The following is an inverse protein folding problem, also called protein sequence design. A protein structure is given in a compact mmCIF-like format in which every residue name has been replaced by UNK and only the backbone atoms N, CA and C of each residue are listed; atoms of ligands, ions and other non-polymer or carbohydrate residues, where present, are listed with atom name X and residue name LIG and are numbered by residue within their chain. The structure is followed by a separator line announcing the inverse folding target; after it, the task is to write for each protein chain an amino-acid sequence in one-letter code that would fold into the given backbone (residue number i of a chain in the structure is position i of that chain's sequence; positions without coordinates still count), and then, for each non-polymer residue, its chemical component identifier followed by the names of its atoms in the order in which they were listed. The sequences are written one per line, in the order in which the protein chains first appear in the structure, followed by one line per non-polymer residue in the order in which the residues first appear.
data_IF_028298844242
#
_entry.id   IF_028298844242
#
_cell.length_a   1.000
_cell.length_b   1.000
_cell.length_c   1.000
_cell.angle_alpha   90.00
_cell.angle_beta   90.00
_cell.angle_gamma   90.00
#
_symmetry.space_group_name_H-M   'P 1'
#
loop_
_entity.id
_entity.type
_entity.pdbx_description
1 polymer ?
#
# COMPACT_ATOMS: atom_id res chain seq x y z
N UNK A 1 22.97 -17.33 -21.56
CA UNK A 1 23.00 -16.10 -20.96
C UNK A 1 24.33 -14.77 -21.09
N UNK A 2 23.61 -13.90 -22.15
CA UNK A 2 23.76 -12.33 -22.09
C UNK A 2 23.67 -11.26 -21.23
N UNK A 3 24.59 -10.89 -20.72
CA UNK A 3 24.19 -9.78 -19.50
C UNK A 3 24.64 -9.01 -20.43
N UNK A 4 23.04 -7.62 -20.37
CA UNK A 4 22.94 -6.29 -20.46
C UNK A 4 24.27 -5.54 -20.36
N UNK A 5 25.13 -5.38 -21.47
CA UNK A 5 25.64 -4.00 -21.16
C UNK A 5 25.69 -3.16 -22.73
N UNK A 6 24.32 -2.46 -22.75
CA UNK A 6 24.20 -1.61 -23.55
C UNK A 6 25.17 -0.68 -24.42
N UNK A 7 24.97 -0.90 -25.85
CA UNK A 7 25.22 0.96 -26.12
C UNK A 7 24.14 0.25 -27.83
N UNK A 8 23.57 0.18 -28.28
CA UNK A 8 22.92 -0.09 -29.66
C UNK A 8 21.25 0.46 -29.82
N UNK A 9 21.07 1.49 -30.68
CA UNK A 9 19.83 2.14 -31.32
C UNK A 9 18.54 1.72 -30.97
N UNK A 10 17.85 2.66 -30.68
CA UNK A 10 16.34 2.55 -30.49
C UNK A 10 15.53 2.10 -31.59
N UNK A 11 15.25 0.53 -31.12
CA UNK A 11 14.60 0.08 -32.01
C UNK A 11 13.97 -0.97 -31.72
N UNK A 12 12.21 -0.98 -31.68
CA UNK A 12 11.70 -1.78 -30.63
C UNK A 12 11.40 -2.82 -29.48
N UNK A 13 12.98 -2.56 -29.02
CA UNK A 13 13.06 -3.40 -27.69
C UNK A 13 12.82 -2.51 -26.49
N UNK A 14 12.71 -0.79 -26.59
CA UNK A 14 12.39 0.37 -25.90
C UNK A 14 10.60 0.36 -25.76
N UNK A 15 9.56 -0.20 -26.90
CA UNK A 15 8.31 -0.18 -27.00
C UNK A 15 7.86 -1.28 -26.00
N UNK A 16 8.53 -2.45 -25.84
CA UNK A 16 7.89 -3.54 -24.41
C UNK A 16 8.32 -2.94 -23.48
N UNK A 17 9.30 -2.17 -23.26
CA UNK A 17 9.60 -1.76 -21.68
C UNK A 17 8.43 -1.23 -21.12
N UNK A 18 7.62 -1.02 -21.84
CA UNK A 18 6.73 0.02 -21.23
C UNK A 18 5.09 -0.26 -20.53
N UNK A 19 5.73 -1.89 -21.02
CA UNK A 19 4.13 -2.71 -20.31
C UNK A 19 4.31 -3.77 -19.27
N UNK A 20 5.44 -3.39 -18.57
CA UNK A 20 5.53 -4.88 -17.35
C UNK A 20 6.21 -3.85 -16.21
N UNK A 21 5.59 -4.15 -15.08
CA UNK A 21 6.13 -3.55 -13.62
C UNK A 21 7.52 -3.88 -13.70
N UNK A 22 8.05 -4.83 -13.97
CA UNK A 22 9.65 -5.74 -13.62
C UNK A 22 10.30 -6.27 -15.00
N UNK A 23 11.15 -5.64 -15.43
CA UNK A 23 11.94 -5.96 -16.64
C UNK A 23 12.36 -7.15 -15.58
N UNK A 24 12.76 -8.66 -16.79
CA UNK A 24 12.90 -9.63 -16.42
C UNK A 24 15.08 -9.64 -15.80
N UNK A 25 15.03 -10.30 -15.24
CA UNK A 25 16.17 -10.13 -14.78
C UNK A 25 17.44 -10.80 -15.76
N UNK A 26 16.82 -12.73 -16.77
CA UNK A 26 17.39 -13.10 -17.63
C UNK A 26 16.27 -13.06 -18.84
N UNK A 27 16.91 -12.89 -19.81
CA UNK A 27 16.15 -13.47 -21.21
C UNK A 27 16.78 -14.41 -21.63
N UNK A 28 15.64 -15.50 -22.57
CA UNK A 28 16.26 -16.44 -23.76
C UNK A 28 15.92 -15.74 -24.99
N UNK A 29 16.67 -16.64 -25.88
CA UNK A 29 15.78 -16.60 -27.43
C UNK A 29 15.43 -18.34 -27.55
N UNK A 30 13.86 -17.92 -28.03
CA UNK A 30 13.10 -19.10 -28.14
C UNK A 30 12.38 -19.29 -29.55
N UNK A 31 12.21 -20.29 -30.07
CA UNK A 31 11.53 -20.27 -31.51
C UNK A 31 10.23 -21.13 -31.25
N UNK A 32 9.31 -20.58 -31.58
CA UNK A 32 7.86 -20.81 -31.06
C UNK A 32 7.14 -20.86 -32.83
N UNK A 33 5.96 -21.86 -32.58
CA UNK A 33 5.21 -21.64 -33.59
C UNK A 33 4.30 -20.43 -33.43
N UNK A 34 3.75 -20.11 -34.45
CA UNK A 34 2.74 -18.86 -34.63
C UNK A 34 1.91 -18.59 -36.38
N UNK A 35 1.42 -17.78 -36.20
CA UNK A 35 0.52 -17.61 -37.15
C UNK A 35 0.49 -16.22 -37.58
N UNK A 36 0.44 -15.75 -38.74
CA UNK A 36 0.85 -14.33 -39.36
C UNK A 36 -0.43 -13.84 -39.31
N UNK A 37 -0.42 -12.56 -38.41
CA UNK A 37 -2.25 -11.70 -38.38
C UNK A 37 -2.81 -11.47 -39.43
N UNK A 38 -2.03 -11.23 -40.84
CA UNK A 38 -2.32 -10.91 -42.30
C UNK A 38 -3.04 -12.46 -42.50
N UNK A 39 -3.36 -13.18 -41.83
CA UNK A 39 -4.32 -14.53 -42.34
C UNK A 39 -5.26 -14.19 -41.29
N UNK A 40 -5.51 -13.70 -40.58
CA UNK A 40 -6.41 -13.21 -39.59
C UNK A 40 -7.83 -12.48 -40.47
N UNK A 41 -9.19 -12.68 -40.24
CA UNK A 41 -10.20 -11.73 -40.93
C UNK A 41 -10.36 -10.24 -40.94
N UNK A 42 -10.58 -9.33 -41.35
CA UNK A 42 -9.98 -8.02 -41.24
C UNK A 42 -11.24 -7.36 -40.19
N UNK A 43 -12.27 -8.35 -39.78
CA UNK A 43 -13.59 -8.11 -38.36
C UNK A 43 -12.47 -8.48 -37.05
N UNK A 44 -11.80 -7.67 -36.28
CA UNK A 44 -11.53 -8.15 -35.35
C UNK A 44 -12.52 -8.14 -34.00
N UNK A 45 -13.09 -8.91 -33.54
CA UNK A 45 -14.07 -9.32 -32.74
C UNK A 45 -13.67 -9.33 -31.20
N UNK A 46 -14.69 -9.14 -30.31
CA UNK A 46 -14.66 -9.00 -28.87
C UNK A 46 -13.88 -9.89 -28.20
N UNK A 47 -13.25 -10.78 -28.86
CA UNK A 47 -12.87 -12.27 -28.05
C UNK A 47 -11.30 -11.80 -28.42
N UNK A 48 -10.82 -11.30 -29.95
CA UNK A 48 -9.37 -11.16 -30.51
C UNK A 48 -8.90 -10.10 -29.59
N UNK A 49 -9.73 -9.20 -29.62
CA UNK A 49 -9.67 -7.91 -28.65
C UNK A 49 -9.25 -8.40 -26.90
N UNK A 50 -9.83 -9.34 -26.40
CA UNK A 50 -9.16 -9.61 -24.76
C UNK A 50 -8.26 -10.52 -25.09
N UNK A 51 -7.74 -11.23 -26.22
CA UNK A 51 -6.82 -11.79 -25.78
C UNK A 51 -6.05 -10.83 -26.53
N UNK A 52 -6.01 -10.10 -26.89
CA UNK A 52 -4.53 -9.35 -27.48
C UNK A 52 -4.47 -8.48 -25.78
N UNK A 53 -5.45 -8.18 -25.16
CA UNK A 53 -5.34 -7.49 -23.81
C UNK A 53 -4.37 -8.61 -22.78
N UNK A 54 -5.22 -9.72 -22.81
CA UNK A 54 -4.19 -10.74 -22.17
C UNK A 54 -2.46 -11.26 -22.31
N UNK A 55 -2.66 -11.38 -23.44
CA UNK A 55 -1.30 -11.47 -24.44
C UNK A 55 -0.52 -10.11 -24.15
N UNK A 56 -1.14 -8.94 -23.57
CA UNK A 56 -0.33 -8.23 -23.26
C UNK A 56 -0.04 -8.21 -21.57
N UNK A 57 -0.08 -8.95 -21.13
CA UNK A 57 0.26 -9.03 -19.60
C UNK A 57 0.78 -9.75 -19.21
N UNK A 58 1.49 -10.90 -20.25
CA UNK A 58 2.57 -11.53 -20.44
C UNK A 58 3.60 -11.15 -20.44
N UNK A 59 5.00 -11.52 -19.91
CA UNK A 59 6.16 -11.06 -19.94
C UNK A 59 6.74 -11.09 -21.27
N UNK A 60 6.26 -12.52 -21.95
CA UNK A 60 6.19 -12.89 -23.49
C UNK A 60 5.31 -11.95 -24.04
N UNK A 61 5.74 -11.44 -25.43
CA UNK A 61 5.76 -11.25 -26.93
C UNK A 61 6.53 -10.77 -27.82
N UNK A 62 7.60 -11.42 -28.28
CA UNK A 62 7.34 -10.53 -29.79
C UNK A 62 6.53 -9.87 -30.35
N UNK A 63 7.02 -8.69 -31.08
CA UNK A 63 5.69 -7.79 -31.49
C UNK A 63 4.57 -8.40 -32.05
N UNK A 64 3.65 -8.30 -31.39
CA UNK A 64 1.90 -9.04 -31.04
C UNK A 64 0.72 -8.23 -32.55
N UNK A 65 1.79 -7.50 -32.82
CA UNK A 65 1.47 -6.67 -34.11
C UNK A 65 1.68 -7.58 -35.66
N UNK A 66 2.42 -8.71 -35.47
CA UNK A 66 2.75 -9.19 -36.76
C UNK A 66 2.74 -10.85 -36.34
N UNK A 67 2.09 -11.78 -35.44
CA UNK A 67 1.88 -12.87 -35.58
C UNK A 67 1.02 -13.61 -34.04
N UNK A 68 0.24 -14.66 -33.64
CA UNK A 68 -0.33 -14.77 -33.17
C UNK A 68 -0.16 -16.55 -32.52
N UNK A 69 -0.64 -16.68 -31.15
CA UNK A 69 -0.27 -18.14 -30.94
C UNK A 69 -1.66 -19.32 -31.92
N UNK A 70 -0.79 -20.29 -32.32
CA UNK A 70 -1.46 -21.45 -32.85
C UNK A 70 -2.87 -21.61 -32.38
N UNK A 71 -3.85 -21.67 -33.43
CA UNK A 71 -5.27 -21.96 -32.77
C UNK A 71 -5.77 -23.59 -33.65
N UNK A 72 -6.52 -24.15 -33.25
CA UNK A 72 -6.85 -25.82 -33.42
C UNK A 72 -7.03 -25.92 -34.41
N UNK A 73 -7.79 -24.57 -35.00
CA UNK A 73 -8.28 -24.52 -36.60
C UNK A 73 -7.49 -23.96 -37.74
N UNK A 74 -6.20 -23.22 -37.20
CA UNK A 74 -5.54 -23.14 -38.01
C UNK A 74 -4.85 -24.72 -38.94
N UNK A 75 -4.82 -23.99 -40.58
CA UNK A 75 -4.14 -25.07 -41.23
C UNK A 75 -2.42 -24.84 -41.15
N UNK A 76 -2.36 -26.26 -41.06
CA UNK A 76 -0.96 -26.53 -41.13
C UNK A 76 0.37 -25.51 -42.27
N UNK A 77 -0.41 -25.11 -43.12
CA UNK A 77 0.37 -24.11 -44.41
C UNK A 77 0.21 -22.52 -44.03
N UNK A 78 -0.34 -22.25 -42.12
CA UNK A 78 -0.24 -21.03 -42.64
C UNK A 78 0.86 -20.76 -41.16
N UNK A 79 1.21 -22.01 -40.73
CA UNK A 79 2.06 -21.86 -39.50
C UNK A 79 3.47 -21.72 -39.12
N UNK A 80 3.84 -20.70 -38.99
CA UNK A 80 5.63 -20.39 -38.75
C UNK A 80 6.03 -20.48 -37.76
N UNK A 81 6.99 -20.96 -37.58
CA UNK A 81 8.11 -20.87 -36.69
C UNK A 81 9.07 -19.90 -36.63
N UNK A 82 9.46 -19.16 -35.46
CA UNK A 82 9.54 -17.55 -35.28
C UNK A 82 10.63 -17.26 -34.24
N UNK A 83 11.47 -16.48 -33.79
CA UNK A 83 12.44 -16.46 -32.36
C UNK A 83 11.71 -15.58 -31.91
N UNK A 84 11.65 -15.50 -30.95
CA UNK A 84 10.91 -14.46 -29.67
C UNK A 84 12.28 -14.82 -28.32
N UNK A 85 12.12 -13.38 -27.95
CA UNK A 85 12.81 -13.32 -26.62
C UNK A 85 12.06 -13.57 -25.58
N UNK A 86 12.07 -14.55 -24.47
CA UNK A 86 11.42 -14.37 -23.03
C UNK A 86 12.03 -14.72 -22.25
N UNK A 87 11.58 -14.08 -20.95
CA UNK A 87 11.98 -14.01 -19.55
C UNK A 87 12.31 -15.76 -19.32
N UNK A 88 13.30 -15.73 -18.31
CA UNK A 88 13.32 -17.54 -17.51
C UNK A 88 12.51 -17.63 -16.74
N UNK A 89 11.35 -16.64 -16.05
CA UNK A 89 10.28 -17.07 -15.54
C UNK A 89 9.19 -17.87 -16.09
N UNK A 90 9.36 -17.49 -17.75
CA UNK A 90 8.13 -17.92 -18.51
C UNK A 90 8.20 -19.46 -18.60
N UNK A 91 9.47 -20.46 -17.97
CA UNK A 91 9.93 -21.81 -18.27
C UNK A 91 8.97 -22.39 -17.36
N UNK A 92 8.44 -23.07 -17.90
CA UNK A 92 7.86 -23.95 -16.71
C UNK A 92 8.68 -25.33 -16.75
N UNK A 93 9.15 -26.20 -18.04
CA UNK A 93 9.99 -27.50 -17.88
C UNK A 93 11.03 -27.36 -18.64
N UNK A 94 11.77 -28.41 -19.04
CA UNK A 94 13.15 -28.55 -19.69
C UNK A 94 12.60 -30.21 -19.82
N UNK A 95 13.16 -30.05 -21.06
CA UNK A 95 13.34 -31.49 -21.51
C UNK A 95 14.47 -32.14 -21.80
N UNK A 96 14.66 -33.51 -21.79
CA UNK A 96 16.09 -33.94 -21.23
C UNK A 96 16.69 -34.38 -22.95
N UNK A 97 15.65 -33.85 -24.23
CA UNK A 97 15.84 -34.05 -25.37
C UNK A 97 16.43 -33.13 -25.85
N UNK A 98 18.13 -33.18 -26.78
CA UNK A 98 18.41 -31.67 -27.56
C UNK A 98 18.00 -31.97 -29.08
N UNK A 99 17.36 -31.20 -29.59
CA UNK A 99 17.96 -30.48 -31.03
C UNK A 99 18.76 -29.88 -31.71
N UNK A 100 19.30 -30.38 -32.28
CA UNK A 100 19.95 -29.83 -33.45
C UNK A 100 19.79 -28.17 -33.92
N UNK A 101 20.22 -27.25 -33.23
CA UNK A 101 19.66 -26.51 -34.21
C UNK A 101 20.70 -25.33 -35.15
N UNK A 102 20.77 -25.23 -36.04
CA UNK A 102 21.53 -24.64 -36.83
C UNK A 102 21.89 -22.98 -36.45
N UNK A 103 23.46 -22.75 -36.82
CA UNK A 103 23.79 -21.23 -35.96
C UNK A 103 23.03 -20.58 -36.60
N UNK A 104 22.34 -20.09 -38.08
CA UNK A 104 21.60 -19.28 -38.33
C UNK A 104 20.22 -19.65 -38.95
N UNK A 105 19.43 -19.26 -37.79
CA UNK A 105 17.83 -19.26 -37.52
C UNK A 105 17.07 -18.24 -38.78
N UNK A 106 17.79 -17.22 -38.38
CA UNK A 106 17.29 -16.13 -39.72
C UNK A 106 16.58 -16.46 -40.69
N UNK A 107 16.83 -17.42 -41.28
CA UNK A 107 16.66 -18.24 -43.09
C UNK A 107 15.17 -18.95 -42.66
N UNK A 108 14.14 -18.77 -43.72
CA UNK A 108 12.85 -19.31 -43.40
C UNK A 108 13.12 -20.76 -43.68
N UNK A 109 14.13 -21.50 -44.42
CA UNK A 109 14.24 -22.77 -44.86
C UNK A 109 15.09 -23.38 -43.18
N UNK A 110 15.93 -22.53 -42.71
CA UNK A 110 16.32 -23.44 -41.59
C UNK A 110 15.39 -23.56 -40.12
N UNK A 111 14.44 -22.24 -40.57
CA UNK A 111 12.92 -22.31 -39.34
C UNK A 111 12.20 -23.73 -39.86
N UNK A 112 12.07 -24.23 -41.25
CA UNK A 112 11.24 -24.95 -41.35
C UNK A 112 12.10 -26.47 -41.03
N UNK A 113 13.04 -26.63 -41.36
CA UNK A 113 14.08 -27.86 -40.74
C UNK A 113 13.77 -28.07 -39.07
N UNK A 114 13.95 -26.96 -38.31
CA UNK A 114 13.98 -27.18 -37.09
C UNK A 114 12.43 -27.57 -36.62
N UNK A 115 11.61 -27.10 -37.29
CA UNK A 115 10.25 -27.28 -36.90
C UNK A 115 10.11 -28.69 -37.70
N UNK A 116 10.49 -29.48 -38.64
CA UNK A 116 10.02 -30.45 -39.31
C UNK A 116 11.10 -31.46 -37.83
N UNK A 117 11.84 -31.12 -37.23
CA UNK A 117 12.52 -32.47 -36.07
C UNK A 117 11.66 -32.02 -34.92
N UNK A 118 11.22 -30.64 -34.40
CA UNK A 118 9.97 -30.81 -33.74
C UNK A 118 9.04 -31.65 -33.90
N UNK A 119 8.43 -31.82 -34.75
CA UNK A 119 7.39 -32.27 -35.67
C UNK A 119 7.53 -33.75 -35.15
N UNK A 120 9.06 -33.92 -35.61
CA UNK A 120 9.56 -35.57 -35.59
C UNK A 120 9.69 -36.10 -33.86
N UNK A 121 9.88 -35.36 -32.97
CA UNK A 121 10.17 -35.67 -31.78
C UNK A 121 8.98 -35.51 -31.13
N UNK A 122 7.62 -34.99 -31.71
CA UNK A 122 6.99 -35.34 -30.98
C UNK A 122 5.82 -36.26 -31.28
N UNK A 123 6.41 -36.95 -32.77
CA UNK A 123 5.63 -38.27 -33.69
C UNK A 123 6.07 -39.41 -32.77
N UNK A 124 7.41 -39.34 -31.99
CA UNK A 124 8.13 -40.45 -31.40
C UNK A 124 7.68 -40.46 -30.04
N UNK A 125 7.71 -39.56 -29.96
CA UNK A 125 6.87 -39.14 -27.77
C UNK A 125 5.64 -38.68 -27.85
N UNK A 126 4.84 -39.84 -28.23
CA UNK A 126 3.12 -39.97 -28.20
C UNK A 126 2.89 -39.16 -26.97
N UNK A 127 3.40 -40.39 -25.69
CA UNK A 127 2.95 -39.70 -24.32
C UNK A 127 3.02 -38.49 -23.65
N UNK A 128 4.31 -37.86 -24.67
CA UNK A 128 5.64 -36.45 -23.95
C UNK A 128 6.36 -36.72 -23.86
N UNK A 129 7.05 -35.40 -23.99
CA UNK A 129 8.70 -35.51 -23.84
C UNK A 129 9.82 -35.79 -22.78
N UNK A 130 10.39 -36.50 -22.32
CA UNK A 130 10.97 -36.71 -21.69
C UNK A 130 11.46 -35.34 -20.88
N UNK A 131 11.28 -35.23 -19.37
CA UNK A 131 11.76 -34.44 -19.04
C UNK A 131 12.79 -34.70 -17.90
N UNK A 132 13.57 -33.35 -17.78
CA UNK A 132 15.03 -33.35 -17.30
C UNK A 132 14.37 -33.61 -15.50
N UNK A 133 15.01 -34.38 -15.08
CA UNK A 133 14.94 -34.69 -13.54
C UNK A 133 15.72 -33.57 -12.21
N UNK A 134 15.26 -32.41 -12.12
CA UNK A 134 15.43 -31.78 -10.86
C UNK A 134 16.58 -31.88 -9.72
N UNK A 135 16.63 -33.28 -9.42
CA UNK A 135 17.17 -33.86 -8.42
C UNK A 135 18.60 -34.97 -9.45
N UNK A 136 18.35 -35.43 -10.08
CA UNK A 136 19.48 -36.26 -11.29
C UNK A 136 20.09 -35.70 -11.90
N UNK A 137 19.72 -34.82 -13.00
CA UNK A 137 20.26 -34.54 -14.07
C UNK A 137 20.63 -32.64 -13.97
N UNK A 138 19.53 -31.90 -13.13
CA UNK A 138 20.41 -30.86 -12.75
C UNK A 138 20.70 -30.67 -11.55
N UNK A 139 21.10 -31.71 -10.82
CA UNK A 139 21.86 -31.66 -9.37
C UNK A 139 21.92 -30.55 -8.36
N UNK A 140 20.05 -30.16 -8.44
CA UNK A 140 19.72 -29.43 -7.16
C UNK A 140 19.56 -30.49 -5.91
N UNK A 141 21.07 -29.67 -4.95
CA UNK A 141 21.09 -30.22 -3.56
C UNK A 141 20.77 -30.39 -2.50
N UNK A 142 19.84 -29.09 -2.47
CA UNK A 142 19.24 -28.25 -1.48
C UNK A 142 18.02 -29.33 -0.78
N UNK A 143 18.21 -29.69 0.46
CA UNK A 143 17.35 -30.23 1.38
C UNK A 143 16.18 -29.64 1.14
N UNK A 144 15.87 -28.60 1.64
CA UNK A 144 14.35 -27.86 1.16
C UNK A 144 13.68 -28.04 0.14
N UNK A 145 14.34 -28.14 -1.16
CA UNK A 145 14.01 -28.19 -2.44
C UNK A 145 13.70 -30.10 -2.57
N UNK A 146 14.32 -31.09 -1.90
CA UNK A 146 13.73 -32.41 -2.08
C UNK A 146 12.33 -32.52 -1.17
N UNK A 147 12.11 -32.24 -0.16
CA UNK A 147 10.85 -31.83 0.65
C UNK A 147 9.68 -31.26 -0.11
N UNK A 148 10.15 -30.22 -1.18
CA UNK A 148 8.85 -29.95 -1.58
C UNK A 148 8.39 -30.61 -2.86
N UNK A 149 9.59 -31.31 -3.29
CA UNK A 149 9.48 -32.29 -4.74
C UNK A 149 8.58 -33.59 -4.21
N UNK A 150 9.17 -34.02 -2.78
CA UNK A 150 8.23 -35.15 -2.58
C UNK A 150 6.67 -35.23 -1.87
N UNK A 151 6.50 -33.73 -1.06
CA UNK A 151 5.24 -33.54 -1.16
C UNK A 151 4.37 -32.74 -2.60
N UNK A 152 5.01 -32.49 -3.04
CA UNK A 152 4.28 -32.57 -4.52
C UNK A 152 3.60 -33.43 -5.41
N UNK A 153 4.81 -34.93 -5.45
CA UNK A 153 4.73 -36.19 -5.68
C UNK A 153 3.51 -36.76 -4.89
N UNK A 154 3.38 -36.65 -3.30
CA UNK A 154 2.57 -36.84 -3.16
C UNK A 154 1.01 -36.33 -2.44
N UNK A 155 1.12 -35.21 -3.00
CA UNK A 155 -0.30 -34.39 -3.01
C UNK A 155 -0.54 -34.84 -4.73
N UNK A 156 -0.36 -35.04 -5.78
CA UNK A 156 -0.51 -35.23 -6.41
C UNK A 156 -0.76 -37.06 -6.69
N UNK A 157 -0.55 -37.55 -6.15
CA UNK A 157 -0.87 -39.42 -5.89
C UNK A 157 -2.36 -39.36 -5.09
N UNK A 158 -2.36 -38.66 -4.02
CA UNK A 158 -3.65 -38.36 -3.41
C UNK A 158 -4.69 -37.62 -4.14
N UNK A 159 -3.82 -36.63 -4.84
CA UNK A 159 -5.51 -36.16 -5.74
C UNK A 159 -5.73 -37.53 -7.25
N UNK A 160 -4.73 -37.97 -7.59
CA UNK A 160 -5.24 -39.17 -8.42
C UNK A 160 -6.41 -39.77 -8.15
N UNK A 161 -5.60 -40.49 -6.43
CA UNK A 161 -6.66 -41.97 -6.11
C UNK A 161 -7.72 -40.78 -5.07
N UNK A 162 -8.32 -39.44 -5.07
CA UNK A 162 -8.91 -39.17 -4.34
C UNK A 162 -10.57 -39.56 -5.24
N UNK A 163 -11.67 -39.64 -4.50
CA UNK A 163 -12.75 -40.18 -5.17
C UNK A 163 -13.73 -39.09 -6.16
N UNK A 164 -13.39 -38.16 -5.84
CA UNK A 164 -13.72 -37.16 -7.16
C UNK A 164 -13.04 -36.99 -7.92
N UNK A 165 -11.96 -37.09 -8.37
CA UNK A 165 -10.72 -37.51 -9.50
C UNK A 165 -11.22 -38.49 -10.62
N UNK A 166 -11.69 -39.49 -9.45
CA UNK A 166 -11.87 -41.07 -10.15
C UNK A 166 -13.09 -41.16 -10.40
N UNK A 167 -14.26 -40.51 -9.82
CA UNK A 167 -15.67 -41.01 -10.11
C UNK A 167 -16.15 -39.75 -10.97
N UNK A 168 -15.85 -38.82 -11.43
CA UNK A 168 -16.67 -37.80 -12.29
C UNK A 168 -15.90 -37.32 -13.31
N UNK A 169 -16.52 -37.91 -14.50
CA UNK A 169 -15.93 -37.30 -15.99
C UNK A 169 -15.47 -35.66 -15.54
N UNK A 170 -14.80 -35.70 -16.17
CA UNK A 170 -13.15 -34.20 -16.57
C UNK A 170 -14.06 -33.04 -16.31
N UNK A 171 -14.73 -32.92 -17.34
CA UNK A 171 -15.76 -31.80 -17.89
C UNK A 171 -17.21 -31.60 -16.53
N UNK A 172 -18.04 -32.45 -15.54
CA UNK A 172 -18.40 -32.19 -14.61
C UNK A 172 -17.81 -32.22 -13.55
N UNK A 173 -16.52 -32.05 -13.41
CA UNK A 173 -15.21 -32.20 -12.50
C UNK A 173 -15.18 -30.56 -12.22
N UNK A 174 -14.74 -30.11 -13.45
CA UNK A 174 -14.30 -28.54 -14.12
C UNK A 174 -15.69 -27.77 -13.59
N UNK A 175 -16.76 -27.73 -14.23
CA UNK A 175 -17.97 -27.43 -13.80
C UNK A 175 -18.40 -27.43 -12.22
N UNK A 176 -18.02 -28.33 -11.23
CA UNK A 176 -18.54 -28.61 -9.84
C UNK A 176 -17.22 -27.31 -9.13
N UNK A 177 -15.70 -27.86 -9.94
CA UNK A 177 -14.55 -26.95 -9.25
C UNK A 177 -15.10 -25.39 -9.54
N UNK A 178 -15.50 -24.94 -10.55
CA UNK A 178 -16.16 -23.75 -10.45
C UNK A 178 -16.75 -23.01 -9.52
N UNK A 179 -17.88 -23.61 -9.32
CA UNK A 179 -19.01 -23.64 -8.46
C UNK A 179 -18.68 -23.79 -6.99
N UNK A 180 -17.85 -24.40 -6.54
CA UNK A 180 -17.06 -24.11 -5.66
C UNK A 180 -16.49 -23.25 -5.23
N UNK A 181 -15.37 -22.69 -6.11
CA UNK A 181 -14.62 -21.31 -6.28
C UNK A 181 -15.54 -20.38 -6.54
N UNK A 182 -16.64 -20.24 -7.12
CA UNK A 182 -17.43 -18.80 -6.28
C UNK A 182 -18.26 -18.78 -5.93
N UNK A 183 -18.60 -20.23 -4.92
CA UNK A 183 -19.21 -20.30 -3.43
C UNK A 183 -17.95 -19.91 -2.91
N UNK A 184 -17.17 -20.10 -1.93
CA UNK A 184 -15.36 -19.72 -1.41
C UNK A 184 -15.47 -18.52 -1.84
N UNK A 185 -15.24 -17.87 -2.75
CA UNK A 185 -15.11 -16.10 -3.01
C UNK A 185 -16.75 -15.21 -2.20
N UNK A 186 -17.90 -15.73 -2.71
CA UNK A 186 -19.04 -15.44 -2.20
C UNK A 186 -18.81 -15.07 -0.29
N UNK A 187 -18.32 -16.48 -0.39
CA UNK A 187 -18.12 -16.71 1.39
C UNK A 187 -16.94 -15.75 1.73
N UNK A 188 -16.31 -15.80 1.23
CA UNK A 188 -15.40 -14.13 1.78
C UNK A 188 -15.53 -13.50 1.65
N UNK A 189 -16.40 -12.61 0.32
CA UNK A 189 -16.82 -11.62 0.24
C UNK A 189 -18.03 -11.24 1.25
N UNK A 190 -18.62 -12.29 1.29
CA UNK A 190 -19.57 -12.42 2.53
C UNK A 190 -19.15 -12.02 4.43
N UNK A 191 -17.66 -12.47 4.46
CA UNK A 191 -17.11 -12.65 6.04
C UNK A 191 -17.06 -11.04 6.14
N UNK A 192 -15.85 -10.56 4.91
CA UNK A 192 -15.51 -8.92 4.57
C UNK A 192 -16.43 -8.14 5.25
N UNK A 193 -17.99 -8.08 4.46
CA UNK A 193 -19.41 -7.71 4.74
C UNK A 193 -19.78 -7.49 6.38
N UNK A 194 -19.48 -8.76 6.70
CA UNK A 194 -19.92 -8.93 8.06
C UNK A 194 -18.99 -8.49 9.19
N UNK A 195 -17.73 -8.05 8.60
CA UNK A 195 -17.10 -7.99 9.91
C UNK A 195 -16.83 -6.34 9.65
N UNK A 196 -17.37 -6.17 8.45
CA UNK A 196 -17.49 -4.28 8.32
C UNK A 196 -19.01 -3.58 9.10
N UNK A 197 -19.62 -4.30 8.93
CA UNK A 197 -21.10 -4.56 9.46
C UNK A 197 -20.86 -4.05 10.98
N UNK A 198 -20.16 -4.89 11.45
CA UNK A 198 -20.22 -5.16 13.23
C UNK A 198 -18.79 -3.92 13.46
N UNK A 199 -18.34 -3.54 12.85
CA UNK A 199 -17.38 -2.13 12.66
C UNK A 199 -17.86 -0.57 13.20
N UNK A 200 -19.02 -0.88 12.14
CA UNK A 200 -19.92 0.19 12.47
C UNK A 200 -21.23 0.23 13.77
N UNK A 201 -21.06 -1.08 14.08
CA UNK A 201 -22.09 -1.31 14.87
C UNK A 201 -21.70 -1.17 16.31
N UNK A 202 -21.81 0.57 16.62
CA UNK A 202 -21.59 1.61 17.89
C UNK A 202 -20.82 1.16 18.62
N UNK A 203 -19.80 -0.08 18.74
CA UNK A 203 -19.15 -0.39 19.68
C UNK A 203 -17.82 0.74 19.94
N UNK A 204 -17.51 1.19 18.96
CA UNK A 204 -16.40 2.31 18.95
C UNK A 204 -16.86 3.52 19.87
N UNK A 205 -18.20 3.84 20.03
CA UNK A 205 -18.42 5.41 20.44
C UNK A 205 -18.94 4.77 21.94
N UNK A 206 -19.28 3.45 22.30
CA UNK A 206 -19.45 3.21 24.01
C UNK A 206 -18.11 3.26 24.43
N UNK A 207 -17.14 2.65 23.36
CA UNK A 207 -16.11 2.60 24.25
C UNK A 207 -15.14 4.19 24.39
N UNK A 208 -14.74 5.04 23.38
CA UNK A 208 -14.40 6.30 23.34
C UNK A 208 -15.22 6.62 25.06
N UNK A 209 -16.79 6.72 24.92
CA UNK A 209 -17.18 7.39 25.87
C UNK A 209 -16.75 6.99 27.43
N UNK A 210 -16.74 5.73 27.24
CA UNK A 210 -15.61 4.77 28.34
C UNK A 210 -14.66 5.45 28.75
N UNK A 211 -13.42 5.56 28.24
CA UNK A 211 -11.89 6.13 28.10
C UNK A 211 -12.25 7.35 28.44
N UNK A 212 -12.83 8.19 27.88
CA UNK A 212 -13.46 10.13 28.13
C UNK A 212 -13.95 9.86 29.66
N UNK A 213 -14.86 9.04 30.09
CA UNK A 213 -15.28 9.36 31.48
C UNK A 213 -14.33 8.50 32.56
N UNK A 214 -13.60 7.91 32.17
CA UNK A 214 -12.40 7.10 33.00
C UNK A 214 -10.95 8.52 32.78
N UNK A 215 -11.12 9.60 31.70
CA UNK A 215 -9.97 10.80 32.03
C UNK A 215 -10.96 11.57 32.74
N UNK A 216 -12.46 12.02 32.95
CA UNK A 216 -12.90 12.78 33.69
C UNK A 216 -12.84 12.87 34.68
N UNK A 217 -12.79 11.12 35.28
CA UNK A 217 -12.34 10.86 37.07
C UNK A 217 -11.20 10.62 37.16
N UNK A 218 -10.55 10.92 36.57
CA UNK A 218 -8.35 10.98 36.56
C UNK A 218 -8.83 12.19 36.71
N UNK A 219 -8.82 12.97 36.52
CA UNK A 219 -8.60 14.83 36.57
C UNK A 219 -9.71 14.99 37.70
N UNK A 220 -10.67 14.37 38.23
CA UNK A 220 -11.65 14.97 39.45
C UNK A 220 -12.71 16.28 38.48
N UNK A 221 -12.62 16.21 37.37
CA UNK A 221 -14.19 16.30 37.01
C UNK A 221 -15.33 15.86 37.50
N UNK A 222 -15.12 14.50 37.46
CA UNK A 222 -16.61 13.54 38.08
C UNK A 222 -16.17 12.62 39.41
N UNK A 223 -16.41 12.07 39.77
CA UNK A 223 -16.52 11.33 40.69
C UNK A 223 -16.55 9.76 40.54
N UNK A 224 -16.53 9.20 41.83
CA UNK A 224 -16.38 7.43 41.12
C UNK A 224 -17.75 7.17 40.91
N UNK A 225 -18.67 7.86 41.28
CA UNK A 225 -20.50 7.68 40.83
C UNK A 225 -20.70 8.21 39.40
N UNK A 226 -19.96 9.21 38.89
CA UNK A 226 -20.28 9.65 38.41
C UNK A 226 -20.70 11.21 38.06
N UNK A 227 -20.94 11.67 39.39
CA UNK A 227 -21.17 13.11 39.45
C UNK A 227 -20.65 13.94 39.30
N UNK A 228 -20.63 14.86 38.99
CA UNK A 228 -19.75 16.53 38.38
C UNK A 228 -19.63 17.16 39.53
N UNK A 229 -18.39 17.22 39.59
CA UNK A 229 -17.08 18.22 40.27
C UNK A 229 -17.37 19.33 40.10
N UNK A 230 -16.45 20.34 40.93
CA UNK A 230 -16.35 22.04 40.73
C UNK A 230 -15.70 22.17 39.41
N UNK A 231 -14.81 21.41 39.35
CA UNK A 231 -13.88 21.39 37.71
C UNK A 231 -14.55 20.67 36.63
N UNK A 232 -15.66 19.85 37.00
CA UNK A 232 -16.41 19.35 35.21
C UNK A 232 -17.07 21.04 35.56
N UNK A 233 -17.65 21.37 36.13
CA UNK A 233 -18.51 22.57 36.35
C UNK A 233 -17.96 23.38 35.47
N UNK A 234 -16.78 23.58 36.13
CA UNK A 234 -15.73 25.16 35.45
C UNK A 234 -15.66 24.74 33.82
N UNK A 235 -15.35 23.62 33.87
CA UNK A 235 -15.04 22.78 32.55
C UNK A 235 -16.10 23.10 31.09
N UNK A 236 -17.45 23.43 31.83
CA UNK A 236 -18.72 23.21 31.09
C UNK A 236 -18.97 24.81 30.53
N UNK A 237 -18.06 26.09 31.17
CA UNK A 237 -18.16 27.12 30.93
C UNK A 237 -17.08 27.76 29.88
N UNK A 238 -16.11 26.78 29.25
CA UNK A 238 -15.34 27.19 28.40
C UNK A 238 -15.62 26.27 27.11
N UNK A 239 -15.82 27.19 26.39
CA UNK A 239 -15.68 26.97 24.80
C UNK A 239 -14.85 27.07 23.91
N UNK A 240 -14.03 27.96 24.01
CA UNK A 240 -13.04 28.51 23.30
C UNK A 240 -11.75 28.02 23.45
N UNK A 241 -11.41 27.51 24.44
CA UNK A 241 -10.02 26.75 24.57
C UNK A 241 -10.18 25.11 24.53
N UNK A 242 -9.12 24.51 25.29
CA UNK A 242 -9.18 23.27 25.55
C UNK A 242 -9.91 23.75 27.17
N UNK A 243 -11.11 22.92 27.44
CA UNK A 243 -11.44 22.85 28.68
C UNK A 243 -10.31 22.15 29.89
N UNK A 244 -10.17 20.92 29.66
CA UNK A 244 -9.36 20.48 30.73
C UNK A 244 -7.86 20.84 31.11
N UNK A 245 -7.41 21.76 30.16
CA UNK A 245 -5.87 22.36 30.56
C UNK A 245 -6.81 23.72 30.90
N UNK A 246 -7.21 24.37 30.32
CA UNK A 246 -7.83 25.70 31.06
C UNK A 246 -8.17 25.19 32.83
N UNK A 247 -8.78 24.71 32.77
CA UNK A 247 -9.36 23.97 34.70
C UNK A 247 -7.99 23.61 35.19
N UNK A 248 -7.25 22.65 34.99
CA UNK A 248 -6.01 22.32 35.37
C UNK A 248 -5.01 23.80 35.85
N UNK A 249 -4.90 24.66 34.79
CA UNK A 249 -4.44 26.02 34.89
C UNK A 249 -5.07 26.59 36.21
N UNK A 250 -6.24 26.46 36.56
CA UNK A 250 -6.78 27.79 37.00
C UNK A 250 -7.00 26.86 38.99
N UNK A 251 -6.71 25.59 38.85
CA UNK A 251 -6.91 24.88 39.92
C UNK A 251 -5.81 24.55 40.28
N UNK A 252 -5.07 24.57 39.82
CA UNK A 252 -3.29 24.33 39.67
C UNK A 252 -2.79 25.96 40.68
N UNK A 253 -3.54 27.05 40.10
CA UNK A 253 -3.21 27.98 41.16
C UNK A 253 -2.24 29.34 40.51
N UNK A 254 -1.92 28.64 38.99
CA UNK A 254 -1.12 29.51 37.86
C UNK A 254 -1.33 31.22 38.05
N UNK A 255 -2.76 30.90 37.21
CA UNK A 255 -3.47 32.36 37.38
C UNK A 255 -3.25 33.82 38.24
N UNK A 256 -2.75 32.83 39.37
CA UNK A 256 -2.78 33.40 41.01
C UNK A 256 -1.39 34.47 41.06
N UNK A 257 -0.86 34.22 40.12
CA UNK A 257 0.62 34.80 40.47
C UNK A 257 1.00 35.56 39.41
N UNK A 258 0.16 35.42 38.42
CA UNK A 258 0.33 36.06 37.40
C UNK A 258 -0.45 37.74 36.79
N UNK A 259 0.25 38.79 36.07
CA UNK A 259 -0.44 39.69 36.43
C UNK A 259 -1.53 39.88 34.88
N UNK A 260 -2.99 40.77 35.18
CA UNK A 260 -3.83 40.47 33.92
C UNK A 260 -2.96 40.59 33.23
N UNK A 261 -2.57 41.40 32.31
CA UNK A 261 -1.61 41.21 30.64
C UNK A 261 -0.84 40.18 30.77
N UNK A 262 -0.38 39.41 31.93
CA UNK A 262 0.49 38.05 31.81
C UNK A 262 -0.94 36.82 31.44
N UNK A 263 -1.66 36.83 32.13
CA UNK A 263 -3.07 35.86 31.94
C UNK A 263 -3.53 36.18 30.52
N UNK A 264 -3.74 36.84 30.04
CA UNK A 264 -4.32 37.55 28.62
C UNK A 264 -3.27 36.94 27.39
N UNK A 265 -2.17 37.26 27.82
CA UNK A 265 -1.31 36.68 27.00
C UNK A 265 -0.59 34.98 26.93
N UNK A 266 -1.04 34.19 28.10
CA UNK A 266 -0.83 32.97 28.40
C UNK A 266 -2.02 32.38 27.46
N UNK A 267 -3.63 32.59 27.43
CA UNK A 267 -4.63 32.30 27.16
C UNK A 267 -4.34 32.45 25.76
N UNK A 268 -3.75 33.50 25.05
CA UNK A 268 -3.87 33.56 23.74
C UNK A 268 -3.18 32.20 22.95
N UNK A 269 -2.34 31.97 23.52
CA UNK A 269 -1.52 30.30 23.53
C UNK A 269 -2.57 29.12 22.93
N UNK A 270 -3.41 29.54 23.62
CA UNK A 270 -4.95 28.25 23.38
C UNK A 270 -5.94 28.69 22.42
N UNK A 271 -6.07 29.55 21.69
CA UNK A 271 -6.57 30.21 20.37
C UNK A 271 -6.41 30.49 19.27
N UNK A 272 -4.77 30.65 19.48
CA UNK A 272 -4.01 31.21 18.20
C UNK A 272 -3.68 29.84 17.34
N UNK A 273 -4.37 29.35 16.20
CA UNK A 273 -3.99 28.07 15.50
C UNK A 273 -2.87 28.32 14.01
N UNK A 274 -2.24 29.49 14.17
CA UNK A 274 -1.45 29.89 12.98
C UNK A 274 -0.39 29.14 13.24
N UNK A 275 0.35 28.15 12.19
CA UNK A 275 1.64 27.86 12.29
C UNK A 275 2.59 28.87 11.64
N UNK A 276 3.26 29.09 12.63
CA UNK A 276 4.41 30.44 12.28
C UNK A 276 5.06 29.93 10.65
N UNK A 277 4.62 30.27 9.59
CA UNK A 277 5.19 29.92 8.33
C UNK A 277 6.45 30.86 8.42
N UNK A 278 7.78 29.98 8.93
CA UNK A 278 9.53 30.73 8.60
C UNK A 278 9.97 30.24 9.86
N UNK A 279 9.70 29.30 11.00
CA UNK A 279 11.03 29.25 12.20
C UNK A 279 10.35 27.39 12.23
N UNK A 280 10.58 26.39 11.58
CA UNK A 280 10.21 25.05 11.28
C UNK A 280 11.48 24.49 12.17
N UNK A 281 11.91 24.89 12.54
CA UNK A 281 13.55 24.32 13.95
C UNK A 281 14.01 24.92 14.76
N UNK A 282 12.94 25.93 15.42
CA UNK A 282 13.61 26.67 16.47
C UNK A 282 12.75 26.34 17.55
N UNK A 283 13.34 26.45 18.64
CA UNK A 283 12.04 26.97 20.07
C UNK A 283 11.40 28.17 19.96
N UNK A 284 10.10 27.48 20.04
CA UNK A 284 8.96 29.14 19.66
C UNK A 284 8.86 29.90 20.59
N UNK A 285 9.65 29.73 22.00
CA UNK A 285 9.84 30.85 22.95
C UNK A 285 11.10 31.84 22.61
N UNK A 286 11.50 31.60 21.69
CA UNK A 286 13.09 32.03 21.20
C UNK A 286 13.20 33.47 21.54
N UNK A 287 13.59 34.05 22.04
CA UNK A 287 13.67 35.62 22.35
C UNK A 287 12.72 36.52 23.09
N UNK A 288 11.79 35.83 23.65
CA UNK A 288 10.35 36.12 24.50
C UNK A 288 11.00 36.20 25.58
N UNK A 289 10.54 37.28 26.54
CA UNK A 289 10.97 37.32 27.98
C UNK A 289 10.16 36.74 28.93
N UNK A 290 11.22 36.76 29.74
CA UNK A 290 11.32 35.40 30.65
C UNK A 290 10.29 35.51 31.45
N UNK A 291 9.13 36.65 31.83
CA UNK A 291 7.85 36.69 32.65
C UNK A 291 7.12 36.23 31.59
N UNK A 292 7.19 36.14 30.51
CA UNK A 292 5.90 35.40 29.89
C UNK A 292 6.24 34.02 29.30
N UNK A 293 7.57 33.33 29.04
CA UNK A 293 8.10 32.35 29.06
C UNK A 293 7.83 31.38 29.54
N UNK A 294 8.04 31.39 31.50
CA UNK A 294 7.85 30.80 32.08
C UNK A 294 6.51 30.49 32.54
N UNK A 295 5.47 31.30 32.42
CA UNK A 295 4.17 31.06 32.56
C UNK A 295 3.75 29.98 30.88
N UNK A 296 4.44 30.35 29.73
CA UNK A 296 4.12 29.13 29.02
C UNK A 296 4.72 27.69 28.73
N UNK A 297 5.63 27.98 29.69
CA UNK A 297 6.40 26.35 30.22
C UNK A 297 5.64 25.69 31.22
N UNK A 298 4.82 26.10 32.39
CA UNK A 298 3.92 25.96 32.76
C UNK A 298 2.52 25.00 32.58
N UNK A 299 2.51 26.12 31.01
CA UNK A 299 0.96 25.99 30.61
C UNK A 299 1.66 24.12 29.83
N UNK A 300 2.66 23.88 29.16
CA UNK A 300 3.11 22.90 28.16
C UNK A 300 3.20 21.64 29.48
N UNK A 301 3.93 21.82 30.96
CA UNK A 301 3.62 21.25 31.57
C UNK A 301 2.56 20.47 31.78
N UNK A 302 1.45 21.96 32.01
CA UNK A 302 -0.17 20.72 32.42
C UNK A 302 -0.54 20.14 31.55
N UNK A 303 -0.32 20.66 30.27
CA UNK A 303 -0.60 20.40 28.85
C UNK A 303 -0.29 18.76 28.64
N UNK A 304 0.94 18.55 29.06
CA UNK A 304 1.91 17.06 29.50
C UNK A 304 0.82 16.63 30.41
N UNK A 305 0.97 17.18 31.24
CA UNK A 305 0.04 15.96 32.43
C UNK A 305 -1.53 16.02 31.77
N UNK A 306 -2.08 16.51 31.30
CA UNK A 306 -3.51 16.44 30.81
C UNK A 306 -3.02 15.17 29.75
N UNK A 307 -2.17 15.11 28.52
CA UNK A 307 -2.27 14.25 27.96
C UNK A 307 -1.71 12.71 28.23
N UNK A 308 -1.10 12.90 29.61
CA UNK A 308 -0.72 11.69 29.67
C UNK A 308 -2.07 10.98 30.81
N UNK A 309 -2.99 11.81 31.23
CA UNK A 309 -3.56 11.21 31.81
C UNK A 309 -4.98 10.72 30.67
N UNK A 310 -5.16 10.87 29.65
CA UNK A 310 -5.50 10.72 28.25
C UNK A 310 -5.33 9.43 27.87
N UNK A 311 -3.85 9.36 27.79
CA UNK A 311 -2.90 8.30 27.16
C UNK A 311 -3.25 7.33 28.39
N UNK A 312 -2.87 7.45 29.53
CA UNK A 312 -3.17 6.22 30.49
C UNK A 312 -4.83 6.10 30.65
N UNK A 313 -5.75 6.64 30.04
CA UNK A 313 -7.07 5.96 29.94
C UNK A 313 -7.17 5.19 28.42
N UNK A 314 -5.95 5.08 27.58
CA UNK A 314 -5.99 4.57 26.10
C UNK A 314 -6.79 5.33 25.42
N UNK A 315 -6.65 6.54 25.53
CA UNK A 315 -7.18 7.67 24.29
C UNK A 315 -6.03 7.45 23.52
N UNK A 316 -6.27 7.75 22.46
CA UNK A 316 -5.44 7.46 21.13
C UNK A 316 -4.60 8.89 21.34
N UNK A 317 -3.83 9.54 21.61
CA UNK A 317 -3.19 10.99 21.59
C UNK A 317 -1.81 10.93 21.51
N UNK A 318 -1.03 11.56 20.63
CA UNK A 318 0.49 11.70 20.96
C UNK A 318 0.67 12.99 21.50
N UNK A 319 2.12 12.76 22.95
CA UNK A 319 2.07 13.85 23.78
C UNK A 319 2.34 15.43 22.83
N UNK A 320 3.22 14.51 22.06
CA UNK A 320 4.22 15.96 21.89
C UNK A 320 3.08 16.37 20.88
N UNK A 321 2.08 16.04 19.57
CA UNK A 321 1.72 16.90 18.89
C UNK A 321 0.24 17.80 19.68
N UNK A 322 -0.14 17.09 20.65
CA UNK A 322 -1.51 17.61 21.77
C UNK A 322 -0.40 18.97 22.74
N UNK A 323 0.62 19.20 22.96
CA UNK A 323 1.09 20.30 23.47
C UNK A 323 2.15 21.56 22.72
N UNK A 324 1.84 20.55 21.22
CA UNK A 324 2.53 22.20 19.74
C UNK A 324 1.49 22.62 19.63
N UNK A 325 0.56 22.23 20.30
CA UNK A 325 -0.75 23.12 19.65
C UNK A 325 -1.31 24.06 20.70
N UNK A 326 -0.45 24.25 21.39
CA UNK A 326 -0.39 25.90 22.30
C UNK A 326 0.50 26.41 21.71
N UNK A 327 0.07 27.66 21.23
CA UNK A 327 1.03 28.65 20.20
C UNK A 327 1.71 29.59 20.93
N UNK A 328 2.84 30.05 21.19
CA UNK A 328 3.65 31.41 21.84
C UNK A 328 3.18 32.28 20.78
N UNK A 329 3.29 32.25 19.63
CA UNK A 329 3.86 32.99 18.52
C UNK A 329 2.33 34.61 19.04
N UNK A 330 1.54 34.75 19.39
CA UNK A 330 0.37 35.61 19.89
C UNK A 330 1.13 36.70 21.19
N UNK A 331 2.18 36.16 22.01
CA UNK A 331 1.84 36.40 23.63
C UNK A 331 2.54 37.85 23.80
N UNK A 332 3.46 38.13 22.33
CA UNK A 332 4.25 38.76 22.88
C UNK A 332 3.54 40.74 22.95
N UNK A 333 2.76 40.34 21.33
CA UNK A 333 1.93 40.71 20.60
C UNK A 333 0.80 41.52 21.69
N UNK A 334 -0.12 40.10 22.25
CA UNK A 334 -0.63 40.24 23.43
C UNK A 334 -0.97 40.98 24.45
N UNK A 335 0.24 41.11 25.20
CA UNK A 335 0.98 41.48 26.07
C UNK A 335 1.44 42.79 26.10
N UNK A 336 1.55 43.42 24.84
CA UNK A 336 1.67 45.13 24.47
C UNK A 336 0.59 45.38 24.33
N UNK A 337 -0.64 45.15 23.59
CA UNK A 337 -1.86 45.40 23.10
C UNK A 337 -2.59 45.64 24.73
N UNK A 338 -2.55 45.03 25.65
CA UNK A 338 -3.14 44.70 27.15
C UNK A 338 -2.29 46.41 28.14
N UNK A 339 -0.93 46.43 27.57
CA UNK A 339 -0.52 47.52 28.02
C UNK A 339 -0.60 48.99 27.16
N UNK A 340 -1.69 48.90 26.44
CA UNK A 340 -1.89 50.01 25.79
C UNK A 340 -1.12 50.49 24.25
N UNK A 341 -0.13 49.70 24.18
CA UNK A 341 0.68 49.53 23.13
C UNK A 341 -0.66 49.76 21.42
N UNK A 342 -0.04 50.75 20.66
CA UNK A 342 -1.36 51.13 19.61
C UNK A 342 -0.88 50.18 18.88
N UNK A 343 -2.61 49.57 17.78
CA UNK A 343 -2.07 48.63 16.80
C UNK A 343 -1.08 48.58 15.89
N UNK A 344 -0.40 49.26 15.18
CA UNK A 344 1.15 49.39 14.09
C UNK A 344 1.66 48.76 14.31
N UNK A 345 2.15 48.83 16.09
CA UNK A 345 2.92 47.88 16.92
C UNK A 345 3.15 47.10 17.52
N UNK A 346 1.59 46.25 17.74
CA UNK A 346 1.20 44.87 17.72
C UNK A 346 1.30 44.63 16.65
N UNK A 347 0.86 44.61 15.26
CA UNK A 347 1.18 44.13 14.62
C UNK A 347 2.54 43.89 14.04
N UNK A 348 3.73 44.48 13.91
CA UNK A 348 5.03 44.74 13.92
C UNK A 348 5.25 43.15 14.81
N UNK A 349 4.89 42.67 15.91
CA UNK A 349 5.15 41.80 16.58
C UNK A 349 4.58 40.35 16.15
N UNK A 350 3.69 40.41 15.13
CA UNK A 350 2.49 39.07 15.14
C UNK A 350 3.26 38.74 14.20
N UNK A 351 3.78 39.27 12.34
CA UNK A 351 4.35 38.38 11.81
C UNK A 351 3.27 37.83 10.81
N UNK A 352 1.66 38.43 11.26
CA UNK A 352 0.92 37.81 10.54
C UNK A 352 -0.36 38.29 10.07
N UNK A 353 -1.49 38.46 9.37
CA UNK A 353 -2.08 39.42 8.41
C UNK A 353 -2.80 40.07 9.40
N UNK A 354 -2.99 41.49 9.14
CA UNK A 354 -4.23 42.34 10.31
C UNK A 354 -5.39 41.65 10.71
N UNK A 355 -6.16 41.10 10.02
CA UNK A 355 -7.44 40.11 9.73
C UNK A 355 -7.26 39.02 10.65
N UNK A 356 -6.06 38.71 10.85
CA UNK A 356 -5.49 37.08 11.79
C UNK A 356 -6.06 37.70 13.14
N UNK A 357 -4.85 39.18 13.53
CA UNK A 357 -4.55 39.35 15.09
C UNK A 357 -6.00 39.92 15.37
N UNK A 358 -7.13 40.45 14.78
CA UNK A 358 -7.89 40.89 14.92
C UNK A 358 -8.96 39.96 15.43
N UNK A 359 -9.15 38.62 14.72
CA UNK A 359 -10.02 37.70 14.93
C UNK A 359 -9.52 36.71 16.39
N UNK A 360 -8.10 36.71 16.43
CA UNK A 360 -7.29 36.29 17.26
C UNK A 360 -7.81 36.94 18.92
#
# INVERSE_FOLDING_TARGET
CKKKTGTGSGGTAGMQAALSDKEPAHTLEVLLFCVDRHFDGKDKDEATIKEDVENLKHLWRGTPQHCRAVRPDDKDSIVSLRLFTVGIDSIERISAVKLFIPQDVHTPEARKNVAASIKEVHKRFPEGVPLLDPLTDLKIKEPEFKVLLSRAKELASRTAEHIKSTSLAESERAEKLQLHTKKTELLEQAKVLRDEARSFESIALRDDLKRMKKVLRRLGHVDASGVIQTKGRTACEINTANELVVVELIFTGIFQNLSVEQCVALLSCMTFDERNKGEDDGDPTRGMKSFLTNPFLKLQEIGRAVAKASIACKIDLDEDEFVNKFNPGMMEAVFAWCKGAKFVQVQKLTKTFEGTTIRT
#
